data_IF_342334749100
#
_entry.id   IF_342334749100
#
_cell.length_a   1.000
_cell.length_b   1.000
_cell.length_c   1.000
_cell.angle_alpha   90.00
_cell.angle_beta   90.00
_cell.angle_gamma   90.00
#
_symmetry.space_group_name_H-M   'P 1'
#
loop_
_entity.id
_entity.type
_entity.pdbx_description
1 polymer ?
#
# COMPACT_ATOMS: atom_id res chain seq x y z
N UNK A 1 -1.30 -23.06 -10.29
CA UNK A 1 -0.85 -22.11 -9.46
C UNK A 1 0.77 -22.02 -9.67
N UNK A 2 1.09 -21.48 -10.17
CA UNK A 2 2.46 -20.73 -10.13
C UNK A 2 2.33 -19.40 -8.92
N UNK A 3 2.80 -19.61 -7.73
CA UNK A 3 3.15 -19.23 -6.89
C UNK A 3 3.99 -17.76 -7.24
N UNK A 4 3.74 -16.70 -6.36
CA UNK A 4 4.42 -15.65 -7.11
C UNK A 4 5.84 -15.85 -5.61
N UNK A 5 6.36 -16.55 -6.03
CA UNK A 5 7.61 -16.35 -4.69
C UNK A 5 8.17 -15.21 -4.97
N UNK A 6 8.34 -14.20 -4.47
CA UNK A 6 9.12 -13.16 -4.47
C UNK A 6 10.53 -13.83 -3.52
N UNK A 7 11.08 -14.04 -4.86
CA UNK A 7 12.72 -14.53 -4.63
C UNK A 7 13.83 -14.01 -4.34
N UNK A 8 13.89 -13.57 -3.23
CA UNK A 8 14.93 -12.92 -2.59
C UNK A 8 15.87 -12.97 -3.08
N UNK A 9 16.83 -12.08 -3.59
CA UNK A 9 18.68 -12.30 -3.48
C UNK A 9 19.03 -12.83 -2.33
N UNK A 10 19.63 -13.60 -2.17
CA UNK A 10 20.32 -14.65 -0.98
C UNK A 10 21.41 -13.88 -0.56
N UNK A 11 21.70 -12.36 -1.12
CA UNK A 11 22.92 -12.12 -0.31
C UNK A 11 23.01 -10.72 0.71
N UNK A 12 21.26 -10.69 1.25
CA UNK A 12 20.88 -9.27 1.80
C UNK A 12 20.09 -9.80 3.14
N UNK A 13 20.44 -10.96 3.80
CA UNK A 13 20.05 -11.30 4.97
C UNK A 13 20.23 -10.17 5.71
N UNK A 14 19.57 -9.32 6.30
CA UNK A 14 19.35 -8.83 7.93
C UNK A 14 19.33 -9.81 9.05
N UNK A 15 20.22 -9.58 9.42
CA UNK A 15 20.42 -10.62 10.77
C UNK A 15 20.38 -9.63 11.91
N UNK A 16 18.68 -9.69 12.14
CA UNK A 16 18.16 -8.94 13.21
C UNK A 16 19.09 -9.37 14.89
N UNK A 17 19.77 -8.10 15.98
CA UNK A 17 20.13 -8.66 16.90
C UNK A 17 19.79 -9.56 17.60
N UNK A 18 17.91 -10.25 17.29
CA UNK A 18 16.90 -10.88 17.91
C UNK A 18 17.15 -12.33 17.68
N UNK A 19 18.26 -12.98 17.22
CA UNK A 19 18.61 -14.27 17.48
C UNK A 19 18.13 -15.27 16.14
N UNK A 20 17.14 -14.76 15.26
CA UNK A 20 17.08 -15.66 14.39
C UNK A 20 16.95 -14.58 13.14
N UNK A 21 17.14 -15.47 11.70
CA UNK A 21 17.20 -14.49 10.90
C UNK A 21 15.72 -14.40 10.20
N UNK A 22 15.34 -12.48 9.76
CA UNK A 22 14.28 -12.18 9.43
C UNK A 22 14.35 -11.84 8.46
N UNK A 23 13.48 -12.74 7.04
CA UNK A 23 13.28 -11.85 5.61
C UNK A 23 12.33 -10.92 6.06
N UNK A 24 12.76 -9.71 5.57
CA UNK A 24 12.05 -8.85 5.11
C UNK A 24 12.59 -8.11 3.99
N UNK A 25 11.55 -8.00 3.17
CA UNK A 25 11.80 -7.27 1.71
C UNK A 25 12.36 -6.46 1.93
N UNK A 26 12.94 -5.51 0.58
CA UNK A 26 13.71 -4.54 0.62
C UNK A 26 12.64 -3.21 0.26
N UNK A 27 11.78 -3.56 0.24
CA UNK A 27 10.62 -2.63 -0.68
C UNK A 27 10.10 -1.93 0.52
N UNK A 28 9.63 -3.42 1.57
CA UNK A 28 9.33 -2.98 3.24
C UNK A 28 10.30 -2.20 3.97
N UNK A 29 11.46 -2.17 4.08
CA UNK A 29 12.65 -1.78 4.53
C UNK A 29 12.62 -0.15 4.08
N UNK A 30 12.53 -0.25 2.60
CA UNK A 30 12.76 0.94 2.16
C UNK A 30 11.66 2.14 3.04
N UNK A 31 10.32 1.70 2.80
CA UNK A 31 8.85 2.42 2.97
C UNK A 31 9.27 2.91 4.59
N UNK A 32 9.69 1.58 5.43
CA UNK A 32 9.68 1.92 6.43
C UNK A 32 10.75 3.04 7.24
N UNK A 33 12.49 3.19 6.17
CA UNK A 33 13.20 4.18 6.13
C UNK A 33 12.92 5.66 5.33
N UNK A 34 11.94 5.85 4.78
CA UNK A 34 11.20 6.93 4.08
C UNK A 34 10.61 7.67 5.73
N UNK A 35 9.93 6.88 5.95
CA UNK A 35 8.35 7.39 7.30
C UNK A 35 9.67 7.34 8.85
N UNK A 36 10.49 6.72 8.71
CA UNK A 36 11.30 7.31 10.00
C UNK A 36 12.03 8.13 9.69
N UNK A 37 12.27 8.75 8.59
CA UNK A 37 13.30 9.94 8.17
C UNK A 37 12.01 11.42 8.17
N UNK A 38 10.69 11.40 7.61
CA UNK A 38 10.13 11.82 7.65
C UNK A 38 9.52 12.59 9.32
N UNK A 39 9.62 11.21 10.09
CA UNK A 39 9.02 11.69 11.15
C UNK A 39 10.38 12.52 12.08
N UNK A 40 11.79 12.47 11.61
CA UNK A 40 12.73 13.31 11.97
C UNK A 40 12.66 14.80 11.66
N UNK A 41 11.71 14.90 10.48
CA UNK A 41 11.55 16.56 9.96
C UNK A 41 10.86 17.37 10.86
N UNK A 42 11.15 18.50 11.13
CA UNK A 42 10.29 19.92 11.81
C UNK A 42 8.94 20.68 10.71
N UNK A 43 9.42 19.88 9.38
CA UNK A 43 8.20 20.06 8.58
C UNK A 43 7.48 19.11 7.76
N UNK A 44 7.44 17.37 8.53
CA UNK A 44 7.08 16.22 8.65
C UNK A 44 5.43 16.78 8.04
N UNK A 45 5.64 15.93 7.19
CA UNK A 45 3.79 15.35 6.60
C UNK A 45 3.18 14.27 7.63
N UNK A 46 4.09 13.40 7.87
CA UNK A 46 3.18 11.95 8.66
C UNK A 46 4.24 12.30 9.59
N UNK A 47 3.62 11.26 10.86
CA UNK A 47 4.66 10.84 11.83
C UNK A 47 4.76 9.52 11.87
N UNK A 48 5.58 8.55 12.29
CA UNK A 48 5.35 7.19 12.36
C UNK A 48 6.47 7.19 12.76
N UNK A 49 6.40 7.03 14.64
CA UNK A 49 7.63 6.45 15.59
C UNK A 49 7.92 4.88 15.11
N UNK A 50 7.16 4.11 15.02
CA UNK A 50 6.79 3.02 14.86
C UNK A 50 8.42 2.29 13.70
N UNK A 51 8.33 2.47 12.83
CA UNK A 51 9.16 3.13 11.92
C UNK A 51 10.58 3.21 12.14
N UNK A 52 10.91 3.98 13.12
CA UNK A 52 12.05 4.56 13.92
C UNK A 52 12.31 3.22 14.77
N UNK A 53 11.53 2.97 15.59
CA UNK A 53 11.50 1.47 16.42
C UNK A 53 11.79 0.70 15.85
N UNK A 54 10.96 0.05 14.32
CA UNK A 54 11.28 -0.89 13.94
C UNK A 54 13.32 -0.95 13.67
N UNK A 55 13.29 0.35 12.62
CA UNK A 55 14.70 0.56 11.83
C UNK A 55 15.78 0.20 13.30
N UNK A 56 15.53 0.39 14.13
CA UNK A 56 16.43 0.58 15.30
C UNK A 56 17.04 -0.88 15.61
N UNK A 57 15.81 -1.47 16.04
CA UNK A 57 15.95 -2.91 15.96
C UNK A 57 16.00 -3.47 15.23
N UNK A 58 16.22 -3.52 13.94
CA UNK A 58 16.70 -4.24 12.91
C UNK A 58 18.13 -4.10 12.71
N UNK A 59 18.48 -3.06 13.36
CA UNK A 59 19.96 -2.63 13.28
C UNK A 59 20.25 -2.67 11.63
N UNK A 60 19.85 -2.89 10.50
CA UNK A 60 20.16 -2.47 9.56
C UNK A 60 20.71 -0.91 8.84
N UNK A 61 22.13 -0.98 8.18
CA UNK A 61 22.52 -0.16 7.42
C UNK A 61 21.54 0.35 6.26
N UNK A 62 21.37 1.16 6.40
CA UNK A 62 20.37 2.12 5.48
C UNK A 62 21.25 3.04 4.85
N UNK A 63 22.17 3.45 4.64
CA UNK A 63 22.91 4.36 3.99
C UNK A 63 22.73 4.19 2.42
N UNK A 64 22.37 3.02 2.20
CA UNK A 64 21.98 3.04 0.17
C UNK A 64 20.75 3.84 0.02
N UNK A 65 20.10 3.76 1.05
CA UNK A 65 18.72 4.47 0.62
C UNK A 65 18.86 6.25 0.59
N UNK A 66 19.94 6.29 1.15
CA UNK A 66 19.56 8.33 1.17
C UNK A 66 19.54 9.21 0.41
N UNK A 67 19.87 8.74 -1.16
CA UNK A 67 19.79 9.53 -2.09
C UNK A 67 18.29 9.32 -3.01
N UNK A 68 17.92 8.68 -2.47
CA UNK A 68 16.67 8.52 -2.76
C UNK A 68 15.05 9.47 -2.75
N UNK A 69 15.24 10.81 -3.09
CA UNK A 69 14.58 11.56 -2.77
C UNK A 69 13.20 11.39 -3.23
N UNK A 70 12.84 11.51 -4.77
CA UNK A 70 11.59 11.50 -5.51
C UNK A 70 10.85 10.09 -5.06
N UNK A 71 11.54 8.95 -4.34
CA UNK A 71 11.03 8.06 -3.91
C UNK A 71 10.30 8.23 -2.51
N UNK A 72 11.19 9.04 -1.80
CA UNK A 72 11.13 9.62 -0.16
C UNK A 72 9.44 10.32 -0.48
N UNK A 73 9.52 11.41 -1.33
CA UNK A 73 8.50 12.35 -1.36
C UNK A 73 6.96 11.24 -1.82
N UNK A 74 7.21 10.41 -2.82
CA UNK A 74 5.94 9.82 -3.34
C UNK A 74 5.31 9.08 -2.47
N UNK A 75 6.25 8.24 -1.63
CA UNK A 75 5.60 7.35 -0.38
C UNK A 75 5.19 8.34 0.10
N UNK A 76 5.95 9.19 0.86
CA UNK A 76 4.93 9.91 2.47
C UNK A 76 4.15 10.96 1.98
N UNK A 77 3.67 11.30 0.55
CA UNK A 77 2.70 11.97 -0.35
C UNK A 77 1.48 10.86 -0.04
N UNK A 78 1.29 9.74 -0.74
CA UNK A 78 0.52 8.36 -0.62
C UNK A 78 0.62 7.91 0.72
N UNK A 79 1.22 7.44 1.54
CA UNK A 79 1.34 7.41 3.11
C UNK A 79 0.10 8.47 3.95
N UNK A 80 0.39 9.39 3.43
CA UNK A 80 -0.54 10.83 4.05
C UNK A 80 -1.82 10.14 3.53
N UNK A 81 -1.92 10.58 2.04
CA UNK A 81 -3.63 10.26 1.42
C UNK A 81 -4.19 9.12 2.22
N UNK A 82 -3.37 7.75 2.51
CA UNK A 82 -4.22 6.84 2.57
C UNK A 82 -4.68 6.73 4.10
N UNK A 83 -3.50 7.44 5.18
CA UNK A 83 -4.13 7.63 6.24
C UNK A 83 -4.97 8.77 6.42
N UNK A 84 -5.58 9.94 5.86
CA UNK A 84 -6.24 11.03 5.93
C UNK A 84 -7.73 10.28 4.98
N UNK A 85 -7.68 9.08 4.18
CA UNK A 85 -8.85 8.31 4.44
C UNK A 85 -9.21 7.37 5.00
N UNK A 86 -8.40 6.86 5.68
CA UNK A 86 -8.40 5.79 6.99
C UNK A 86 -9.47 6.97 7.99
N UNK A 87 -8.18 8.06 8.26
CA UNK A 87 -8.97 8.79 9.44
C UNK A 87 -10.72 9.80 9.42
N UNK A 88 -10.96 9.57 7.74
CA UNK A 88 -12.32 10.18 7.46
C UNK A 88 -13.29 8.84 7.44
N UNK A 89 -13.09 7.47 7.24
CA UNK A 89 -13.86 6.44 7.16
C UNK A 89 -14.30 5.85 8.66
N UNK A 90 -13.21 6.07 9.32
CA UNK A 90 -13.50 5.69 10.56
C UNK A 90 -14.03 6.84 11.84
N UNK A 91 -14.32 8.10 11.16
CA UNK A 91 -14.77 8.97 11.94
C UNK A 91 -15.98 9.29 11.32
N UNK A 92 -16.24 8.98 9.70
CA UNK A 92 -17.96 9.04 9.39
C UNK A 92 -19.09 8.01 9.31
N UNK A 93 -18.14 7.18 9.66
CA UNK A 93 -18.80 5.47 8.95
C UNK A 93 -19.16 4.98 10.50
N UNK A 94 -20.78 4.40 10.62
CA UNK A 94 -21.39 3.91 12.15
C UNK A 94 -20.24 3.42 12.49
N UNK A 95 -20.22 1.84 11.32
CA UNK A 95 -19.33 0.67 11.59
C UNK A 95 -18.28 0.12 10.44
N UNK A 96 -17.02 0.63 10.69
CA UNK A 96 -15.80 0.81 9.74
C UNK A 96 -15.10 -0.11 10.13
N UNK A 97 -14.98 -1.21 8.98
CA UNK A 97 -13.65 -1.93 9.22
C UNK A 97 -12.55 -1.56 8.06
N UNK A 98 -11.43 -1.08 8.35
CA UNK A 98 -10.54 -0.85 6.99
C UNK A 98 -9.54 -1.84 6.97
N UNK A 99 -9.28 -2.24 6.01
CA UNK A 99 -8.24 -3.71 5.29
C UNK A 99 -7.56 -3.08 4.91
N UNK A 100 -6.33 -3.39 5.21
CA UNK A 100 -5.10 -2.75 4.86
C UNK A 100 -4.49 -4.42 3.97
N UNK A 101 -4.55 -4.34 2.81
CA UNK A 101 -4.09 -5.15 1.74
C UNK A 101 -2.15 -4.79 1.84
N UNK A 102 -1.78 -6.19 1.66
CA UNK A 102 -0.20 -6.19 1.77
C UNK A 102 0.09 -4.99 2.37
N UNK A 103 0.28 -4.71 3.84
CA UNK A 103 0.28 -4.15 4.90
C UNK A 103 2.16 -4.64 5.37
N UNK A 104 2.88 -5.28 4.56
CA UNK A 104 4.27 -5.05 5.37
C UNK A 104 4.38 -4.72 6.83
N UNK A 105 5.31 -4.14 6.99
CA UNK A 105 5.78 -3.85 8.39
C UNK A 105 4.97 -2.26 8.78
N UNK A 106 4.25 -1.75 7.78
CA UNK A 106 3.44 -0.52 8.31
C UNK A 106 2.35 -0.33 9.36
N UNK A 107 2.32 0.31 10.13
CA UNK A 107 1.30 0.85 11.25
C UNK A 107 0.73 2.02 11.13
N UNK A 108 -0.57 1.64 10.40
CA UNK A 108 -0.80 2.85 10.02
C UNK A 108 -2.14 2.66 11.19
N UNK A 109 -2.62 1.61 11.90
CA UNK A 109 -3.89 1.76 12.84
C UNK A 109 -2.96 2.69 14.61
N UNK A 110 -1.56 2.62 14.44
CA UNK A 110 -0.76 3.34 15.44
C UNK A 110 -1.07 5.23 15.14
N UNK A 111 -1.07 5.34 13.85
CA UNK A 111 -1.01 6.82 13.08
C UNK A 111 -2.51 6.90 12.90
N UNK A 112 -3.80 6.63 12.75
CA UNK A 112 -4.71 6.54 12.38
C UNK A 112 -6.03 5.97 13.29
N UNK A 113 -5.83 5.34 14.53
CA UNK A 113 -6.56 4.97 15.25
C UNK A 113 -7.26 6.29 16.45
N UNK A 114 -8.98 6.31 16.45
CA UNK A 114 -9.56 7.13 17.22
C UNK A 114 -10.49 6.49 18.18
N UNK A 115 -10.35 5.05 18.68
CA UNK A 115 -10.62 4.68 19.59
C UNK A 115 -12.20 3.94 19.15
N UNK A 116 -11.83 3.92 17.67
CA UNK A 116 -13.18 3.60 17.08
C UNK A 116 -13.09 2.78 15.75
N UNK A 117 -13.55 1.54 15.69
CA UNK A 117 -13.42 0.64 14.51
C UNK A 117 -12.80 -0.25 14.03
N UNK A 118 -12.40 -0.69 13.44
CA UNK A 118 -11.82 -1.88 12.93
C UNK A 118 -10.78 -1.60 11.58
N UNK A 119 -9.28 -1.89 12.34
CA UNK A 119 -8.51 -1.58 11.02
C UNK A 119 -7.67 -3.40 11.21
N UNK A 120 -8.27 -4.40 9.85
CA UNK A 120 -6.86 -5.71 9.49
C UNK A 120 -6.23 -5.33 8.87
N UNK A 121 -5.31 -6.13 9.35
CA UNK A 121 -4.04 -6.22 8.34
C UNK A 121 -3.83 -7.06 7.66
N UNK A 122 -3.44 -7.73 6.79
CA UNK A 122 -3.59 -8.82 5.77
C UNK A 122 -2.05 -8.67 4.98
N UNK A 123 -1.42 -9.57 4.79
CA UNK A 123 -0.18 -10.06 4.04
C UNK A 123 0.02 -11.55 4.14
N UNK A 124 0.65 -11.88 3.20
CA UNK A 124 1.65 -13.24 3.21
C UNK A 124 1.75 -13.63 4.21
N UNK A 125 1.72 -15.36 4.71
CA UNK A 125 1.66 -16.16 6.05
C UNK A 125 2.97 -15.40 6.55
N UNK A 126 4.26 -15.75 5.89
CA UNK A 126 5.34 -15.24 6.36
C UNK A 126 5.76 -14.19 6.29
N UNK A 127 5.57 -12.40 5.89
CA UNK A 127 4.88 -11.58 6.33
C UNK A 127 4.63 -11.29 7.56
N UNK A 128 3.48 -12.01 7.68
CA UNK A 128 2.77 -11.33 9.21
C UNK A 128 3.46 -12.27 10.26
N UNK A 129 4.00 -13.39 10.09
CA UNK A 129 5.10 -13.94 11.24
C UNK A 129 5.84 -13.28 11.68
N UNK A 130 6.77 -12.17 10.56
CA UNK A 130 7.66 -11.53 10.83
C UNK A 130 6.94 -9.92 11.37
N UNK A 131 6.32 -9.45 10.91
CA UNK A 131 4.86 -8.45 11.34
C UNK A 131 4.91 -8.62 12.64
N UNK A 132 4.16 -9.35 13.29
CA UNK A 132 3.46 -9.87 14.76
C UNK A 132 5.18 -9.74 15.72
N UNK A 133 6.00 -9.95 15.45
CA UNK A 133 7.15 -9.49 16.53
C UNK A 133 7.73 -7.77 16.51
N UNK A 134 7.16 -7.40 16.35
CA UNK A 134 7.35 -5.96 15.68
C UNK A 134 6.17 -5.27 16.13
N UNK A 135 4.81 -5.95 15.69
CA UNK A 135 3.75 -5.08 15.37
C UNK A 135 2.43 -6.11 16.18
N UNK A 136 2.48 -6.41 17.21
CA UNK A 136 1.68 -7.49 17.80
C UNK A 136 0.26 -7.34 17.60
N UNK A 137 -0.83 -7.87 16.94
CA UNK A 137 -2.30 -7.80 16.53
C UNK A 137 -3.03 -7.28 18.04
N UNK A 138 -4.24 -6.76 17.66
CA UNK A 138 -5.44 -5.96 18.97
C UNK A 138 -6.75 -6.84 18.32
N UNK A 139 -7.64 -6.40 19.56
CA UNK A 139 -9.24 -7.00 19.14
C UNK A 139 -8.97 -5.69 17.80
N UNK A 140 -9.19 -4.65 18.15
CA UNK A 140 -8.87 -3.64 16.60
C UNK A 140 -8.02 -3.36 15.74
N UNK A 141 -7.53 -4.22 15.83
CA UNK A 141 -6.23 -4.42 14.86
C UNK A 141 -5.55 -5.84 14.53
N UNK A 142 -6.80 -6.68 14.29
CA UNK A 142 -6.55 -7.78 13.82
C UNK A 142 -5.61 -8.12 12.37
N UNK A 143 -4.42 -9.18 12.34
CA UNK A 143 -3.68 -9.75 11.38
C UNK A 143 -4.63 -11.00 10.36
N UNK A 144 -4.12 -11.04 9.46
CA UNK A 144 -4.79 -12.19 8.65
C UNK A 144 -3.38 -12.13 7.82
N UNK A 145 -2.74 -13.46 7.65
CA UNK A 145 -1.23 -14.46 7.00
C UNK A 145 -2.46 -15.11 6.03
N UNK A 146 -2.99 -14.25 4.63
CA UNK A 146 -3.43 -15.57 3.51
C UNK A 146 -2.65 -14.38 1.85
N UNK A 147 -2.82 -14.95 0.89
CA UNK A 147 -3.36 -14.20 0.04
C UNK A 147 -3.96 -13.51 -0.15
N UNK A 148 -3.58 -12.29 -0.87
CA UNK A 148 -4.99 -11.25 -1.09
C UNK A 148 -5.96 -11.67 -2.10
N UNK A 149 -5.57 -12.38 -2.73
CA UNK A 149 -6.06 -13.18 -4.31
C UNK A 149 -6.82 -14.40 -3.66
N UNK A 150 -6.85 -15.03 -2.23
CA UNK A 150 -7.32 -15.84 -2.16
C UNK A 150 -9.10 -15.18 -1.60
N UNK A 151 -9.77 -15.99 -1.32
CA UNK A 151 -11.35 -15.67 -1.06
C UNK A 151 -11.98 -16.03 0.22
N UNK A 152 -11.41 -16.93 1.11
CA UNK A 152 -11.30 -17.13 2.03
C UNK A 152 -11.07 -16.17 3.18
N UNK A 153 -10.50 -15.28 3.14
CA UNK A 153 -10.60 -14.35 4.25
C UNK A 153 -11.47 -13.27 3.98
N UNK A 154 -11.85 -12.93 3.02
CA UNK A 154 -12.93 -12.16 2.94
C UNK A 154 -14.03 -13.22 3.52
N UNK A 155 -14.46 -14.15 3.39
CA UNK A 155 -15.95 -14.48 3.95
C UNK A 155 -15.82 -14.70 5.38
N UNK A 156 -14.47 -14.92 6.02
CA UNK A 156 -14.19 -14.86 7.24
C UNK A 156 -14.55 -13.52 7.75
N UNK A 157 -14.15 -11.99 7.25
CA UNK A 157 -14.47 -10.81 7.45
C UNK A 157 -15.96 -10.48 7.36
N UNK A 158 -17.06 -11.20 6.97
CA UNK A 158 -18.04 -11.30 6.49
C UNK A 158 -18.50 -11.56 7.89
N UNK A 159 -18.57 -13.12 8.10
CA UNK A 159 -19.11 -13.80 9.32
C UNK A 159 -18.67 -12.72 10.30
N UNK A 160 -17.41 -12.76 10.71
CA UNK A 160 -16.98 -11.47 11.51
C UNK A 160 -17.73 -10.15 12.12
N UNK A 161 -17.53 -9.81 10.89
CA UNK A 161 -18.20 -8.24 10.91
C UNK A 161 -19.62 -8.29 10.52
N UNK A 162 -20.53 -8.94 10.75
CA UNK A 162 -21.96 -8.81 9.57
C UNK A 162 -21.98 -7.12 10.22
N UNK A 163 -22.90 -6.28 8.93
CA UNK A 163 -23.20 -5.44 8.77
C UNK A 163 -22.36 -4.08 9.18
N UNK A 164 -20.99 -4.79 8.85
CA UNK A 164 -19.51 -3.51 9.09
C UNK A 164 -19.86 -2.94 7.84
N UNK A 165 -19.69 -1.72 7.37
CA UNK A 165 -18.98 -0.94 5.92
C UNK A 165 -17.28 -1.20 6.08
N UNK A 166 -17.28 -1.64 4.46
CA UNK A 166 -16.18 -1.78 4.24
C UNK A 166 -15.10 -1.32 3.82
N UNK A 167 -13.94 -0.91 3.77
CA UNK A 167 -12.55 0.25 2.92
C UNK A 167 -12.03 -1.04 2.75
N UNK A 168 -11.16 -1.49 1.46
CA UNK A 168 -10.09 -1.50 1.05
C UNK A 168 -8.72 -0.75 0.74
N UNK A 169 -7.45 -0.82 1.55
CA UNK A 169 -6.59 -0.43 1.26
C UNK A 169 -5.36 -0.84 0.43
N UNK A 170 -5.06 -0.59 -0.91
CA UNK A 170 -3.99 -1.07 -1.31
C UNK A 170 -2.62 0.09 -1.84
N UNK A 171 -2.00 0.30 -0.82
CA UNK A 171 -0.90 0.59 -0.87
C UNK A 171 0.63 0.34 -1.41
N UNK A 172 0.97 0.88 -2.86
CA UNK A 172 3.03 0.52 -3.37
C UNK A 172 2.83 -0.90 -3.50
N UNK A 173 1.33 -1.65 -4.25
CA UNK A 173 1.57 -3.14 -4.31
C UNK A 173 0.93 -3.08 -5.89
N UNK A 174 -0.13 -2.58 -6.02
CA UNK A 174 -1.08 -3.27 -7.45
C UNK A 174 0.16 -3.32 -8.71
N UNK A 175 1.15 -1.67 -8.58
CA UNK A 175 2.48 -1.94 -10.04
C UNK A 175 3.05 -2.91 -9.92
N UNK A 176 3.10 -3.85 -9.34
CA UNK A 176 4.22 -5.44 -9.04
C UNK A 176 3.36 -6.84 -9.38
N UNK A 177 2.14 -6.03 -9.50
CA UNK A 177 1.29 -7.30 -9.52
C UNK A 177 0.92 -8.11 -11.10
N UNK A 178 0.05 -9.06 -11.26
CA UNK A 178 -0.20 -9.40 -12.65
C UNK A 178 -1.62 -8.86 -12.53
N UNK A 179 -1.68 -8.41 -14.42
CA UNK A 179 -3.09 -7.28 -14.24
C UNK A 179 -4.18 -8.58 -14.26
N UNK A 180 -4.48 -9.50 -14.40
CA UNK A 180 -5.39 -10.55 -14.50
C UNK A 180 -5.88 -10.80 -13.58
N UNK A 181 -4.47 -10.96 -12.42
CA UNK A 181 -4.73 -11.03 -10.49
C UNK A 181 -5.34 -10.16 -9.72
N UNK A 182 -4.84 -8.69 -10.23
CA UNK A 182 -5.85 -7.71 -9.98
C UNK A 182 -7.20 -7.93 -10.11
N UNK A 183 -7.71 -7.73 -11.44
CA UNK A 183 -8.62 -8.35 -12.02
C UNK A 183 -9.76 -9.17 -11.29
N UNK A 184 -9.29 -10.24 -11.10
CA UNK A 184 -9.80 -10.64 -10.14
C UNK A 184 -9.90 -10.63 -8.40
N UNK A 185 -9.31 -10.61 -8.06
CA UNK A 185 -9.33 -9.44 -7.14
C UNK A 185 -10.34 -8.47 -6.39
N UNK A 186 -10.12 -7.42 -8.07
CA UNK A 186 -11.16 -6.37 -7.66
C UNK A 186 -13.19 -7.45 -7.85
N UNK A 187 -12.87 -7.70 -9.14
CA UNK A 187 -14.44 -8.66 -9.14
C UNK A 187 -14.42 -9.39 -8.05
N UNK A 188 -14.21 -10.47 -6.84
CA UNK A 188 -14.32 -10.48 -5.87
C UNK A 188 -14.49 -9.70 -4.86
N UNK A 189 -13.93 -8.51 -4.91
CA UNK A 189 -14.04 -7.52 -3.86
C UNK A 189 -15.78 -6.96 -4.46
N UNK A 190 -15.90 -6.68 -5.19
CA UNK A 190 -16.89 -5.96 -5.91
C UNK A 190 -18.55 -6.88 -5.75
N UNK A 191 -18.33 -8.12 -6.07
CA UNK A 191 -19.25 -9.40 -5.37
C UNK A 191 -19.70 -9.42 -4.05
N UNK A 192 -18.64 -9.78 -3.12
CA UNK A 192 -18.39 -9.43 -1.60
C UNK A 192 -18.70 -8.54 -1.23
N UNK A 193 -18.61 -7.60 -1.36
CA UNK A 193 -18.36 -5.96 -0.58
C UNK A 193 -19.58 -4.84 -1.14
N UNK A 194 -20.55 -5.03 -1.70
CA UNK A 194 -21.18 -3.73 -2.02
C UNK A 194 -21.25 -2.86 -1.03
N UNK A 195 -21.44 -1.74 -1.14
CA UNK A 195 -20.88 -0.53 -0.36
C UNK A 195 -19.74 -0.52 -0.01
N UNK A 196 -18.89 -1.03 -0.43
CA UNK A 196 -17.57 -0.70 -0.08
C UNK A 196 -16.40 0.41 -0.43
N UNK A 197 -15.11 0.92 -0.40
CA UNK A 197 -14.69 1.87 -0.94
C UNK A 197 -12.96 1.09 -1.69
N UNK A 198 -12.87 1.13 -2.24
CA UNK A 198 -11.26 0.91 -2.92
C UNK A 198 -10.38 1.90 -3.24
N UNK A 199 -9.42 2.43 -2.24
CA UNK A 199 -8.17 2.85 -2.28
C UNK A 199 -7.25 2.19 -2.63
N UNK A 200 -6.50 3.17 -3.35
CA UNK A 200 -5.45 2.63 -4.51
C UNK A 200 -4.18 2.83 -5.03
N UNK A 201 -2.84 2.69 -5.25
CA UNK A 201 -2.40 3.83 -6.02
C UNK A 201 -1.81 3.14 -7.39
N UNK A 202 -1.75 3.70 -8.78
CA UNK A 202 -1.24 3.15 -9.55
C UNK A 202 -0.39 4.24 -10.69
N UNK A 203 0.83 3.06 -11.38
CA UNK A 203 1.49 3.85 -12.24
C UNK A 203 0.99 4.04 -13.90
N UNK A 204 1.15 4.92 -14.19
CA UNK A 204 0.89 4.75 -16.25
C UNK A 204 1.79 3.83 -16.61
N UNK A 205 1.13 3.23 -17.78
CA UNK A 205 1.73 2.74 -18.44
C UNK A 205 2.67 3.05 -19.33
N UNK A 206 2.96 4.51 -19.29
CA UNK A 206 4.19 5.34 -19.68
C UNK A 206 5.36 4.23 -18.47
N UNK A 207 4.80 4.78 -17.13
CA UNK A 207 5.75 4.37 -16.25
C UNK A 207 6.25 3.08 -16.52
N UNK A 208 5.25 1.99 -16.34
CA UNK A 208 5.65 0.69 -16.32
C UNK A 208 6.83 0.23 -17.39
N UNK A 209 6.63 1.40 -18.95
CA UNK A 209 8.03 1.06 -19.87
C UNK A 209 8.88 1.57 -19.30
N UNK A 210 8.76 2.51 -18.71
CA UNK A 210 10.24 3.21 -18.36
C UNK A 210 10.48 2.66 -16.91
N UNK A 211 10.46 1.75 -16.26
CA UNK A 211 10.54 1.89 -15.25
C UNK A 211 12.03 1.48 -14.66
N UNK A 212 13.21 1.25 -14.93
CA UNK A 212 14.44 1.24 -14.97
C UNK A 212 14.72 2.96 -14.93
N UNK A 213 14.02 3.95 -15.29
CA UNK A 213 14.46 5.04 -15.08
C UNK A 213 14.17 5.62 -13.75
N UNK A 214 13.03 5.20 -12.82
CA UNK A 214 12.48 5.29 -11.51
C UNK A 214 13.76 4.79 -10.50
N UNK A 215 14.13 5.64 -9.38
CA UNK A 215 15.37 6.06 -8.85
C UNK A 215 14.95 4.53 -7.78
N UNK A 216 14.54 4.48 -7.77
CA UNK A 216 14.17 3.62 -6.41
C UNK A 216 14.27 1.93 -6.85
N UNK A 217 13.95 1.95 -8.25
CA UNK A 217 13.76 0.25 -9.23
C UNK A 217 15.30 0.04 -9.36
N UNK A 218 16.05 1.10 -10.02
CA UNK A 218 17.57 0.73 -10.56
C UNK A 218 18.10 -0.01 -9.44
N UNK A 219 17.93 0.12 -8.36
CA UNK A 219 19.24 -0.37 -7.13
C UNK A 219 18.29 -1.95 -6.58
N UNK A 220 17.13 -2.15 -7.10
CA UNK A 220 16.70 -3.71 -6.90
C UNK A 220 17.01 -4.70 -8.07
N UNK A 221 17.50 -4.35 -9.09
CA UNK A 221 17.88 -4.88 -9.99
C UNK A 221 16.80 -5.59 -10.97
N UNK A 222 17.14 -6.16 -12.26
CA UNK A 222 15.97 -6.77 -12.78
C UNK A 222 14.91 -7.36 -12.66
N UNK A 223 14.72 -7.69 -11.21
CA UNK A 223 13.45 -8.58 -11.19
C UNK A 223 12.70 -7.95 -9.95
N UNK A 224 12.78 -6.32 -10.00
CA UNK A 224 11.82 -6.03 -9.44
C UNK A 224 11.46 -4.68 -10.38
N UNK A 225 10.16 -4.85 -11.51
CA UNK A 225 9.90 -4.44 -11.79
C UNK A 225 8.16 -3.86 -12.20
N UNK A 226 7.50 -2.82 -12.56
CA UNK A 226 6.71 -2.57 -12.55
C UNK A 226 6.10 -3.20 -14.20
N UNK A 227 4.72 -4.11 -13.52
CA UNK A 227 4.37 -4.90 -14.43
C UNK A 227 2.83 -4.38 -14.98
N UNK A 228 1.78 -3.20 -14.06
CA UNK A 228 1.12 -2.96 -14.47
C UNK A 228 0.75 -1.58 -14.38
N UNK A 229 -0.11 -1.14 -14.98
CA UNK A 229 -0.53 0.38 -15.02
C UNK A 229 -1.55 0.72 -15.84
N UNK A 230 -2.04 1.84 -15.06
CA UNK A 230 -4.00 2.61 -15.37
C UNK A 230 -3.44 3.65 -16.04
N UNK A 231 -3.96 3.91 -16.87
CA UNK A 231 -4.19 5.41 -18.13
C UNK A 231 -5.17 5.60 -17.81
N UNK A 232 -6.42 4.67 -18.32
CA UNK A 232 -8.12 5.34 -18.17
C UNK A 232 -8.32 5.45 -16.58
N UNK A 233 -8.72 6.57 -16.12
CA UNK A 233 -9.30 6.12 -15.08
C UNK A 233 -10.35 5.71 -14.55
N UNK A 234 -11.35 5.77 -15.70
CA UNK A 234 -12.79 4.50 -15.70
C UNK A 234 -12.24 3.06 -16.08
N UNK A 235 -10.94 2.48 -16.65
CA UNK A 235 -10.82 1.36 -17.57
C UNK A 235 -11.25 -0.07 -16.40
N UNK A 236 -11.07 0.04 -14.99
CA UNK A 236 -11.68 -0.45 -14.08
C UNK A 236 -13.50 -0.64 -13.89
N UNK A 237 -13.73 -0.40 -14.60
CA UNK A 237 -15.23 -0.24 -14.25
C UNK A 237 -16.03 -1.01 -15.47
N UNK A 238 -14.95 -1.62 -16.29
CA UNK A 238 -15.60 -2.20 -17.28
C UNK A 238 -14.97 -3.45 -16.66
N UNK A 239 -14.82 -3.97 -15.41
CA UNK A 239 -14.27 -5.13 -14.69
C UNK A 239 -15.51 -6.05 -14.36
N UNK A 240 -16.20 -5.13 -13.25
CA UNK A 240 -17.71 -5.36 -12.57
C UNK A 240 -18.56 -4.27 -12.40
N UNK A 241 -19.57 -4.40 -12.89
CA UNK A 241 -20.73 -3.52 -13.03
C UNK A 241 -21.28 -2.62 -11.53
N UNK A 242 -20.87 -3.22 -10.64
CA UNK A 242 -20.74 -2.53 -9.49
C UNK A 242 -19.42 -1.38 -8.93
N UNK A 243 -18.33 -1.62 -10.03
CA UNK A 243 -17.04 -0.61 -9.59
C UNK A 243 -17.07 0.88 -10.67
N UNK A 244 -17.28 1.41 -9.57
CA UNK A 244 -16.80 3.38 -9.77
C UNK A 244 -16.14 3.99 -9.41
N UNK A 245 -15.33 4.90 -10.70
CA UNK A 245 -14.87 5.41 -10.13
C UNK A 245 -15.45 7.16 -9.41
N UNK A 246 -14.70 7.15 -8.32
CA UNK A 246 -14.78 8.46 -7.64
C UNK A 246 -13.94 9.55 -7.80
N UNK A 247 -12.75 9.40 -7.39
CA UNK A 247 -12.03 10.52 -7.58
C UNK A 247 -10.06 9.90 -7.79
N UNK A 248 -9.46 10.94 -8.03
CA UNK A 248 -7.72 10.50 -7.88
C UNK A 248 -6.90 11.77 -7.59
N UNK A 249 -6.16 11.47 -6.77
CA UNK A 249 -4.73 12.56 -6.76
C UNK A 249 -3.63 12.28 -7.59
N UNK A 250 -3.03 12.88 -8.26
CA UNK A 250 -1.61 12.87 -8.69
C UNK A 250 -0.51 13.30 -7.57
N UNK A 251 0.11 12.52 -7.33
CA UNK A 251 1.73 12.44 -6.74
C UNK A 251 2.25 13.88 -6.57
N UNK A 252 2.76 14.23 -8.06
CA UNK A 252 3.31 15.61 -8.20
C UNK A 252 2.68 16.57 -8.13
N UNK A 253 1.13 16.84 -7.99
CA UNK A 253 0.61 17.93 -7.18
C UNK A 253 0.30 18.42 -6.29
N UNK A 254 1.23 17.17 -5.10
CA UNK A 254 1.09 17.21 -4.06
C UNK A 254 2.28 18.23 -3.44
N UNK A 255 2.70 18.87 -2.37
CA UNK A 255 3.83 19.53 -1.93
C UNK A 255 4.94 19.99 -2.62
N UNK A 256 4.68 20.58 -3.80
CA UNK A 256 5.15 20.95 -4.95
C UNK A 256 7.01 21.04 -4.36
N UNK A 257 6.70 21.96 -3.03
CA UNK A 257 8.29 22.38 -2.56
C UNK A 257 8.72 21.32 -2.33
N UNK A 258 8.64 19.76 -2.10
CA UNK A 258 9.21 18.66 -1.54
C UNK A 258 9.69 18.18 -2.63
N UNK A 259 9.25 18.21 -4.12
CA UNK A 259 9.40 17.89 -5.65
C UNK A 259 10.86 19.13 -5.13
N UNK A 260 10.74 20.07 -5.18
CA UNK A 260 12.10 20.80 -5.72
C UNK A 260 12.07 20.86 -7.07
N UNK A 261 13.24 20.88 -7.72
CA UNK A 261 13.48 20.90 -9.16
C UNK A 261 12.58 19.59 -10.00
N UNK A 262 12.54 18.63 -9.59
CA UNK A 262 11.36 17.68 -10.22
C UNK A 262 9.78 17.86 -10.44
N UNK A 263 9.46 19.14 -10.20
CA UNK A 263 7.95 19.68 -10.13
C UNK A 263 8.40 20.15 -11.77
N UNK A 264 9.28 19.84 -12.51
CA UNK A 264 9.49 20.41 -14.26
C UNK A 264 9.27 18.69 -14.99
N UNK A 265 9.18 18.05 -14.15
CA UNK A 265 8.88 16.65 -15.05
C UNK A 265 7.55 16.78 -15.08
N UNK A 266 6.60 17.51 -14.67
CA UNK A 266 5.15 17.59 -14.92
C UNK A 266 5.29 18.26 -16.78
N UNK A 267 6.09 18.94 -16.92
CA UNK A 267 6.45 19.10 -18.31
C UNK A 267 6.28 18.03 -19.16
N UNK A 268 7.35 17.01 -19.25
CA UNK A 268 6.89 15.40 -20.04
C UNK A 268 5.79 14.89 -19.67
N UNK A 269 5.18 14.51 -21.27
CA UNK A 269 4.28 14.27 -21.18
C UNK A 269 4.12 12.18 -20.79
N UNK A 270 3.18 12.04 -19.78
CA UNK A 270 3.12 10.84 -19.17
C UNK A 270 3.91 11.32 -17.57
N UNK A 271 5.14 11.78 -17.03
CA UNK A 271 5.35 12.07 -16.40
C UNK A 271 4.07 12.73 -15.16
N UNK A 272 3.22 13.95 -15.70
CA UNK A 272 2.70 14.41 -15.00
C UNK A 272 1.51 13.47 -14.51
N UNK A 273 1.02 12.52 -14.97
CA UNK A 273 0.21 11.70 -14.58
C UNK A 273 0.72 10.29 -14.28
N UNK A 274 2.37 10.37 -14.08
CA UNK A 274 2.28 9.02 -14.19
C UNK A 274 2.33 7.99 -12.72
N UNK A 275 1.82 8.88 -11.46
CA UNK A 275 1.70 8.04 -10.60
C UNK A 275 0.64 9.22 -9.66
N UNK A 276 -0.82 8.26 -9.20
CA UNK A 276 -1.88 8.33 -8.76
C UNK A 276 -2.35 7.63 -7.97
N UNK A 277 -3.35 8.32 -6.98
CA UNK A 277 -3.81 7.44 -5.98
C UNK A 277 -5.17 7.84 -6.45
N UNK A 278 -6.12 6.70 -6.17
CA UNK A 278 -7.34 6.69 -6.76
C UNK A 278 -8.77 5.97 -5.15
N UNK A 279 -9.44 6.56 -5.59
CA UNK A 279 -10.85 5.67 -5.18
C UNK A 279 -11.71 5.44 -6.28
N UNK A 280 -12.16 3.72 -5.79
CA UNK A 280 -13.64 3.57 -6.46
C UNK A 280 -14.65 3.40 -4.98
N UNK A 281 -15.95 3.52 -5.95
CA UNK A 281 -16.75 2.48 -5.06
C UNK A 281 -17.18 1.27 -5.27
N UNK A 282 -17.38 0.37 -4.40
CA UNK A 282 -18.06 -0.52 -4.90
C UNK A 282 -19.56 -0.57 -4.71
N UNK A 283 -20.64 -0.18 -6.37
CA UNK A 283 -22.01 -0.11 -5.85
C UNK A 283 -22.73 -1.52 -5.87
N UNK A 284 -24.22 -1.58 -5.10
CA UNK A 284 -25.02 -2.28 -4.87
C UNK A 284 -25.70 -2.42 -6.56
N UNK A 285 -25.17 -3.88 -7.22
CA UNK A 285 -26.05 -3.92 -8.38
C UNK A 285 -27.27 -4.40 -8.29
N UNK A 286 -28.58 -4.13 -8.58
CA UNK A 286 -29.31 -4.57 -8.74
C UNK A 286 -29.42 -6.19 -9.32
N UNK A 287 -29.54 -7.43 -9.07
CA UNK A 287 -29.46 -8.28 -9.96
C UNK A 287 -31.18 -8.09 -10.25
N UNK A 288 -31.20 -7.95 -11.80
CA UNK A 288 -32.53 -7.88 -12.44
C UNK A 288 -32.64 -9.71 -12.86
#
# INVERSE_FOLDING_TARGET
GKEIVWTMNESKKASAGLGFKVSISETALLTLYFKAQETQRPDRLIEDPRAVEILEKLGVDMSRFRDKKMSQVGTIIRTRRFDRETRRILADWERPVVVHLACGLDDRFLRTDAGKGVQVDLDLPDVMEVRKRFLPPSERNPQIGASMFETGWMDELLERYPEHRFAFIMEGVLMYLNGADIKGLFQNLARRFPGAELHFDAVSTWMVRHSKMHDSIREYGDDVRFTWGLDGLRDIEAWDPGLKFVEVEYYINQELRRWGWAVLLNLIPGMAKGSKMLRYDIRQTNKI
#
